data_IF_692604134653
#
_entry.id   IF_692604134653
#
_cell.length_a   1.000
_cell.length_b   1.000
_cell.length_c   1.000
_cell.angle_alpha   90.00
_cell.angle_beta   90.00
_cell.angle_gamma   90.00
#
_symmetry.space_group_name_H-M   'P 1'
#
loop_
_entity.id
_entity.type
_entity.pdbx_description
1 polymer ?
#
# COMPACT_ATOMS: atom_id res chain seq x y z
N UNK A 1 -15.74 6.27 -4.24
CA UNK A 1 -15.23 6.73 -5.67
C UNK A 1 -14.58 5.27 -6.19
N UNK A 2 -13.53 4.73 -6.19
CA UNK A 2 -13.17 3.68 -6.61
C UNK A 2 -13.24 2.22 -6.71
N UNK A 3 -14.55 1.96 -6.37
CA UNK A 3 -15.21 0.62 -6.01
C UNK A 3 -15.53 -0.04 -8.23
N UNK A 4 -15.41 0.91 -9.01
CA UNK A 4 -15.52 0.05 -10.38
C UNK A 4 -14.16 -0.13 -10.31
N UNK A 5 -13.20 0.16 -10.19
CA UNK A 5 -12.10 0.09 -10.63
C UNK A 5 -11.21 -1.34 -9.79
N UNK A 6 -11.61 -1.26 -8.25
CA UNK A 6 -11.63 -2.43 -7.46
C UNK A 6 -12.32 -3.94 -7.80
N UNK A 7 -13.66 -3.37 -8.33
CA UNK A 7 -14.35 -4.67 -9.30
C UNK A 7 -13.64 -5.44 -10.29
N UNK A 8 -12.86 -4.37 -11.26
CA UNK A 8 -11.83 -4.92 -12.42
C UNK A 8 -10.61 -5.65 -11.63
N UNK A 9 -10.10 -4.98 -10.68
CA UNK A 9 -8.95 -5.54 -10.49
C UNK A 9 -9.20 -7.31 -9.57
N UNK A 10 -10.36 -7.31 -9.31
CA UNK A 10 -10.82 -8.64 -8.74
C UNK A 10 -11.76 -9.83 -9.86
N UNK A 11 -12.24 -8.67 -10.90
CA UNK A 11 -12.67 -9.70 -12.12
C UNK A 11 -11.65 -10.61 -12.82
N UNK A 12 -10.95 -9.15 -13.48
CA UNK A 12 -10.00 -9.17 -14.12
C UNK A 12 -8.27 -9.96 -14.28
N UNK A 13 -7.53 -8.52 -13.47
CA UNK A 13 -6.24 -8.81 -12.74
C UNK A 13 -5.51 -9.91 -12.01
N UNK A 14 -6.46 -9.94 -10.81
CA UNK A 14 -6.12 -11.16 -9.86
C UNK A 14 -5.98 -12.39 -10.77
N UNK A 15 -7.56 -12.72 -11.04
CA UNK A 15 -7.54 -14.05 -11.98
C UNK A 15 -6.28 -14.39 -12.65
N UNK A 16 -6.13 -13.11 -13.82
CA UNK A 16 -5.02 -13.67 -14.55
C UNK A 16 -3.40 -13.46 -13.85
N UNK A 17 -3.64 -13.08 -12.92
CA UNK A 17 -2.10 -13.10 -12.06
C UNK A 17 -2.21 -14.31 -11.21
N UNK A 18 -2.78 -14.93 -10.89
CA UNK A 18 -3.04 -15.93 -9.80
C UNK A 18 -2.91 -17.36 -11.19
N UNK A 19 -3.71 -17.32 -12.01
CA UNK A 19 -4.25 -18.13 -12.77
C UNK A 19 -5.05 -19.35 -12.48
N UNK A 20 -6.11 -18.73 -11.43
CA UNK A 20 -7.17 -19.11 -10.76
C UNK A 20 -8.28 -18.50 -10.72
N UNK A 21 -9.33 -19.04 -10.02
CA UNK A 21 -10.94 -18.40 -10.20
C UNK A 21 -10.48 -17.30 -9.07
N UNK A 22 -12.17 -16.73 -8.72
CA UNK A 22 -12.01 -15.48 -7.80
C UNK A 22 -11.21 -15.60 -6.84
N UNK A 23 -10.62 -14.06 -6.49
CA UNK A 23 -10.22 -13.44 -5.18
C UNK A 23 -11.32 -13.13 -3.97
N UNK A 24 -11.09 -14.35 -2.69
CA UNK A 24 -12.06 -13.88 -1.87
C UNK A 24 -11.48 -12.42 -1.27
N UNK A 25 -12.49 -11.87 -0.34
CA UNK A 25 -11.80 -10.68 0.39
C UNK A 25 -10.57 -10.97 1.15
N UNK A 26 -10.65 -12.05 1.96
CA UNK A 26 -9.53 -12.07 2.69
C UNK A 26 -8.11 -12.24 1.53
N UNK A 27 -8.02 -13.17 0.75
CA UNK A 27 -6.87 -13.27 -0.12
C UNK A 27 -6.62 -11.80 -0.81
N UNK A 28 -7.83 -11.14 -0.84
CA UNK A 28 -7.51 -9.98 -1.38
C UNK A 28 -6.78 -8.52 -0.83
N UNK A 29 -7.07 -8.95 0.93
CA UNK A 29 -6.20 -8.02 1.73
C UNK A 29 -4.80 -8.64 1.67
N UNK A 30 -4.85 -10.17 1.71
CA UNK A 30 -3.64 -10.67 2.01
C UNK A 30 -2.55 -10.22 0.73
N UNK A 31 -3.14 -9.74 -0.64
CA UNK A 31 -2.59 -9.28 -1.67
C UNK A 31 -2.49 -7.97 -1.97
N UNK A 32 -2.66 -7.22 -1.43
CA UNK A 32 -2.58 -5.76 -0.75
C UNK A 32 -1.53 -5.40 0.51
N UNK A 33 -1.11 -6.65 0.81
CA UNK A 33 0.02 -5.73 2.06
C UNK A 33 1.44 -6.39 1.04
N UNK A 34 2.48 -5.62 1.46
CA UNK A 34 3.68 -5.52 0.35
C UNK A 34 4.37 -7.36 1.27
N UNK A 35 5.34 -7.44 0.23
CA UNK A 35 5.77 -8.64 -0.20
C UNK A 35 6.56 -9.42 1.87
N UNK A 36 7.10 -8.25 2.26
CA UNK A 36 7.84 -8.68 3.52
C UNK A 36 6.87 -9.14 4.29
N UNK A 37 5.05 -8.70 4.41
CA UNK A 37 3.84 -9.53 4.76
C UNK A 37 3.56 -10.23 4.20
N UNK A 38 4.29 -11.14 3.53
CA UNK A 38 3.79 -12.17 2.66
C UNK A 38 2.68 -12.01 1.37
N UNK A 39 2.40 -10.84 0.79
CA UNK A 39 1.78 -10.22 -0.03
C UNK A 39 2.36 -9.67 -1.24
N UNK A 40 1.38 -8.92 -2.50
CA UNK A 40 1.90 -8.24 -3.38
C UNK A 40 1.96 -6.87 -3.70
N UNK A 41 1.93 -6.32 -3.07
CA UNK A 41 1.30 -4.70 -2.59
C UNK A 41 0.93 -4.09 -3.80
N UNK A 42 -0.06 -4.75 -3.98
CA UNK A 42 -1.26 -4.37 -5.16
C UNK A 42 -2.35 -3.96 -4.14
N UNK A 43 -2.51 -2.13 -3.66
CA UNK A 43 -3.40 -1.80 -3.25
C UNK A 43 -4.13 -2.00 -3.17
N UNK A 44 -5.71 -1.64 -2.35
CA UNK A 44 -7.12 -1.14 -2.79
C UNK A 44 -7.26 -0.05 -2.69
N UNK A 45 -7.37 0.30 -4.43
CA UNK A 45 -7.93 1.84 -4.36
C UNK A 45 -8.71 2.35 -3.39
N UNK A 46 -9.99 2.04 -3.15
CA UNK A 46 -10.87 2.68 -2.02
C UNK A 46 -10.39 2.47 -1.01
N UNK A 47 -9.79 1.93 -0.21
CA UNK A 47 -9.64 2.26 0.54
C UNK A 47 -7.67 3.47 0.79
N UNK A 48 -7.18 3.43 -0.52
CA UNK A 48 -5.46 4.25 0.35
C UNK A 48 -5.95 5.33 -1.13
N UNK A 49 -6.70 5.81 -1.90
CA UNK A 49 -6.35 6.56 -2.39
C UNK A 49 -6.19 7.88 -1.98
N UNK A 50 -7.25 7.87 -0.44
CA UNK A 50 -7.38 9.63 -0.17
C UNK A 50 -5.85 9.51 0.44
N UNK A 51 -5.44 8.68 1.31
CA UNK A 51 -4.58 8.73 1.95
C UNK A 51 -3.20 8.91 1.00
N UNK A 52 -3.12 8.41 -0.51
CA UNK A 52 -1.86 8.92 -1.37
C UNK A 52 -1.88 9.83 -2.18
N UNK A 53 -3.53 10.55 -2.42
CA UNK A 53 -3.71 11.63 -2.68
C UNK A 53 -3.23 12.97 -1.02
N UNK A 54 -3.30 12.93 -0.58
CA UNK A 54 -2.65 13.54 0.56
C UNK A 54 -1.91 13.91 1.35
N UNK A 55 -0.81 12.52 0.60
CA UNK A 55 0.17 12.52 0.92
C UNK A 55 1.26 12.96 -0.56
N UNK A 56 0.37 12.88 -1.72
CA UNK A 56 1.04 13.76 -2.99
C UNK A 56 1.03 15.35 -2.55
N UNK A 57 -0.27 15.80 -2.29
CA UNK A 57 -0.57 16.89 -1.49
C UNK A 57 0.39 17.65 -0.97
N UNK A 58 0.92 16.77 0.07
CA UNK A 58 2.45 17.32 1.32
C UNK A 58 3.48 16.66 1.01
N UNK A 59 4.07 16.34 -0.48
CA UNK A 59 5.14 16.30 -0.89
C UNK A 59 4.84 17.11 -1.89
N UNK A 60 4.13 17.91 -2.67
CA UNK A 60 3.99 19.26 -3.70
C UNK A 60 4.12 19.96 -3.05
N UNK A 61 3.46 20.67 -1.57
CA UNK A 61 3.42 21.60 -1.23
C UNK A 61 4.58 22.49 -1.16
N UNK A 62 6.04 21.99 -0.56
CA UNK A 62 7.04 22.99 -0.67
C UNK A 62 7.18 23.63 -2.35
N UNK A 63 7.07 23.09 -2.93
CA UNK A 63 7.32 23.29 -4.52
C UNK A 63 6.07 24.19 -4.92
N UNK A 64 5.10 24.28 -4.68
CA UNK A 64 3.60 25.09 -4.50
C UNK A 64 4.12 26.32 -3.88
N UNK A 65 4.52 26.10 -2.34
CA UNK A 65 5.09 27.63 -2.17
C UNK A 65 6.28 28.48 -2.95
N UNK A 66 6.94 27.81 -3.82
CA UNK A 66 8.44 28.23 -4.04
C UNK A 66 7.78 28.64 -5.81
N UNK A 67 7.10 28.47 -6.15
CA UNK A 67 6.20 28.79 -7.17
C UNK A 67 5.61 30.25 -6.82
N UNK A 68 4.51 29.78 -5.87
CA UNK A 68 4.26 31.20 -5.02
C UNK A 68 5.13 32.28 -5.01
N UNK A 69 6.33 31.86 -4.09
CA UNK A 69 7.14 32.89 -3.62
C UNK A 69 8.13 33.06 -5.39
N UNK A 70 8.19 32.76 -6.06
CA UNK A 70 8.63 32.97 -6.86
C UNK A 70 10.66 32.78 -6.66
N UNK A 71 10.63 31.68 -5.92
CA UNK A 71 12.33 31.41 -5.36
C UNK A 71 12.80 30.49 -6.22
N UNK A 72 13.83 30.61 -7.29
CA UNK A 72 14.72 30.08 -7.51
C UNK A 72 15.74 28.56 -7.04
N UNK A 73 15.38 28.73 -6.04
CA UNK A 73 16.79 27.49 -5.21
C UNK A 73 15.89 27.11 -4.63
N UNK A 74 16.05 25.56 -5.38
CA UNK A 74 15.31 24.56 -4.72
C UNK A 74 16.38 23.19 -4.33
N UNK A 75 16.11 23.02 -2.99
CA UNK A 75 16.95 22.01 -2.15
C UNK A 75 15.62 20.68 -2.36
N UNK A 76 16.38 19.17 -2.33
CA UNK A 76 15.57 18.16 -2.29
C UNK A 76 15.54 17.62 -1.18
N UNK A 77 16.63 18.39 0.20
CA UNK A 77 16.63 18.15 1.50
C UNK A 77 15.15 18.75 1.99
N UNK A 78 14.12 19.07 1.49
CA UNK A 78 12.63 19.99 1.90
C UNK A 78 12.37 19.13 2.03
N UNK A 79 12.15 17.63 0.88
CA UNK A 79 11.44 16.65 0.67
C UNK A 79 11.46 15.21 2.01
N UNK A 80 12.88 15.27 2.61
CA UNK A 80 13.54 14.29 2.86
C UNK A 80 12.48 13.79 4.29
N UNK A 81 12.19 14.73 5.25
CA UNK A 81 11.56 14.54 6.97
C UNK A 81 9.88 14.33 6.12
N UNK A 82 9.44 14.84 5.05
CA UNK A 82 7.93 14.24 4.96
C UNK A 82 8.17 13.04 4.28
N UNK A 83 9.03 12.63 3.50
CA UNK A 83 8.78 11.51 2.81
C UNK A 83 9.51 10.37 4.39
N UNK A 84 10.06 10.35 4.72
CA UNK A 84 10.03 9.62 5.76
C UNK A 84 8.72 9.49 6.93
N UNK A 85 8.09 10.96 7.06
CA UNK A 85 7.11 10.33 7.55
C UNK A 85 6.13 9.97 7.23
N UNK A 86 5.94 10.13 5.70
CA UNK A 86 4.80 9.29 4.94
C UNK A 86 4.96 7.86 4.85
N UNK A 87 6.53 7.32 5.00
CA UNK A 87 7.31 6.29 4.87
C UNK A 87 6.84 5.59 6.30
N UNK A 88 6.93 6.05 7.26
CA UNK A 88 6.54 5.70 8.66
C UNK A 88 4.90 5.63 8.60
N UNK A 89 3.78 6.11 8.45
CA UNK A 89 3.09 6.48 8.66
C UNK A 89 2.40 4.71 7.10
N UNK A 90 2.97 4.97 6.16
CA UNK A 90 2.78 3.64 4.88
C UNK A 90 2.89 2.40 5.60
N UNK A 91 4.28 2.36 6.34
CA UNK A 91 4.30 0.91 7.45
C UNK A 91 3.44 0.65 8.49
N UNK A 92 3.47 1.76 9.01
CA UNK A 92 2.42 1.36 10.43
C UNK A 92 1.03 1.30 9.76
N UNK A 93 0.36 1.33 8.77
CA UNK A 93 -0.92 1.00 8.32
C UNK A 93 -0.63 -0.65 7.71
N UNK A 94 0.42 -0.64 7.00
CA UNK A 94 0.25 -2.06 6.62
C UNK A 94 0.94 -3.17 7.83
N UNK A 95 1.07 -3.13 9.02
CA UNK A 95 1.76 -3.81 9.93
C UNK A 95 0.55 -4.16 10.73
N UNK A 96 -0.28 -3.06 11.16
CA UNK A 96 -1.83 -3.22 11.49
C UNK A 96 -2.49 -4.14 10.84
N UNK A 97 -2.37 -3.97 9.28
CA UNK A 97 -3.39 -4.43 8.78
C UNK A 97 -2.77 -6.30 8.59
N UNK A 98 -1.82 -6.52 8.86
CA UNK A 98 -1.01 -7.63 8.80
C UNK A 98 -1.24 -8.19 10.06
N UNK A 99 -1.20 -8.00 10.88
CA UNK A 99 -1.72 -7.98 12.24
C UNK A 99 -2.85 -9.01 12.64
N UNK A 100 -3.90 -7.95 11.88
CA UNK A 100 -5.58 -8.37 11.49
C UNK A 100 -5.51 -9.74 11.02
N UNK A 101 -5.24 -9.79 9.55
CA UNK A 101 -5.20 -10.50 8.83
C UNK A 101 -4.45 -12.13 9.03
N UNK A 102 -3.27 -11.61 10.22
CA UNK A 102 -2.82 -13.14 10.62
C UNK A 102 -4.02 -13.43 11.97
N UNK A 103 -4.55 -12.57 12.66
CA UNK A 103 -5.34 -12.89 13.72
C UNK A 103 -6.62 -13.86 13.09
N UNK A 104 -6.73 -12.89 11.75
CA UNK A 104 -7.76 -14.33 11.52
C UNK A 104 -7.95 -15.65 10.95
N UNK A 105 -6.64 -15.97 11.01
CA UNK A 105 -5.99 -17.20 10.59
C UNK A 105 -5.85 -18.54 11.14
N UNK A 106 -6.24 -19.81 10.88
CA UNK A 106 -5.40 -20.96 11.58
C UNK A 106 -4.25 -20.90 11.72
N UNK A 107 -3.18 -21.79 12.92
CA UNK A 107 -2.44 -22.04 12.80
C UNK A 107 -1.27 -22.41 11.56
N UNK A 108 -2.03 -23.05 10.64
CA UNK A 108 -0.96 -23.70 9.40
C UNK A 108 -1.30 -22.46 8.57
N UNK A 109 -2.37 -22.04 8.60
CA UNK A 109 -2.19 -20.37 7.50
C UNK A 109 -1.30 -19.64 7.67
N UNK A 110 -1.12 -18.84 8.96
CA UNK A 110 -0.07 -18.34 10.06
C UNK A 110 0.94 -18.77 9.59
N UNK A 111 1.73 -20.13 9.64
CA UNK A 111 2.73 -20.69 9.79
C UNK A 111 3.22 -20.87 7.43
N UNK A 112 2.32 -20.71 6.85
CA UNK A 112 2.47 -20.19 5.64
C UNK A 112 2.67 -18.78 5.40
N UNK A 113 2.19 -17.99 5.99
CA UNK A 113 2.70 -16.70 5.90
C UNK A 113 4.00 -16.68 6.59
N UNK A 114 4.37 -17.09 7.26
CA UNK A 114 6.17 -16.32 8.10
C UNK A 114 6.96 -17.12 6.78
N UNK A 115 6.49 -18.40 6.21
CA UNK A 115 7.39 -18.74 5.54
C UNK A 115 7.35 -18.01 4.06
N UNK A 116 6.46 -16.95 3.78
CA UNK A 116 6.57 -16.48 2.66
C UNK A 116 7.09 -14.97 3.00
N UNK A 117 7.17 -14.58 3.87
CA UNK A 117 8.00 -13.66 4.69
C UNK A 117 9.36 -13.29 4.66
N UNK A 118 9.58 -14.28 5.30
CA UNK A 118 11.11 -15.51 4.73
C UNK A 118 11.95 -14.98 3.26
N UNK A 119 11.11 -14.95 2.03
CA UNK A 119 11.48 -14.71 0.75
C UNK A 119 11.17 -13.60 0.52
N UNK A 120 10.73 -12.49 1.28
CA UNK A 120 10.59 -10.82 1.18
C UNK A 120 11.40 -10.16 1.53
N UNK A 121 12.49 -10.71 2.19
CA UNK A 121 13.56 -10.36 3.16
C UNK A 121 15.05 -9.84 2.46
#
# INVERSE_FOLDING_TARGET
MFQPLENVILAKLIPALKGRGPCSSVERTILSLPTRHGGLNLDNPVEVANSHYNASLKITEPLKKMIVSQTTTYKKIYLHDIKAVLRKQKNQYHQQLATEVRESFSPIKQRTLDLLELKGS
#
